data_IF_397247613566
#
_entry.id   IF_397247613566
#
_cell.length_a   1.000
_cell.length_b   1.000
_cell.length_c   1.000
_cell.angle_alpha   90.00
_cell.angle_beta   90.00
_cell.angle_gamma   90.00
#
_symmetry.space_group_name_H-M   'P 1'
#
loop_
_entity.id
_entity.type
_entity.pdbx_description
1 polymer ?
#
# COMPACT_ATOMS: atom_id res chain seq x y z
N UNK A 1 -0.24 1.42 -18.24
CA UNK A 1 0.35 1.94 -18.50
C UNK A 1 1.96 1.37 -18.24
N UNK A 2 2.85 0.61 -19.33
CA UNK A 2 3.89 0.00 -18.68
C UNK A 2 4.76 0.76 -17.97
N UNK A 3 5.80 0.86 -16.74
CA UNK A 3 6.81 1.89 -16.56
C UNK A 3 7.77 1.45 -17.68
N UNK A 4 8.76 2.69 -17.63
CA UNK A 4 9.98 3.01 -18.49
C UNK A 4 10.94 1.75 -18.65
N UNK A 5 11.07 1.05 -17.64
CA UNK A 5 12.15 0.13 -17.73
C UNK A 5 10.81 -1.36 -17.72
N UNK A 6 9.77 -1.17 -18.49
CA UNK A 6 8.76 -2.50 -19.05
C UNK A 6 7.85 -3.45 -17.72
N UNK A 7 8.00 -2.80 -16.37
CA UNK A 7 7.35 -3.07 -15.51
C UNK A 7 6.08 -2.38 -15.80
N UNK A 8 4.69 -3.81 -15.12
CA UNK A 8 3.54 -3.06 -15.25
C UNK A 8 3.37 -2.25 -13.77
N UNK A 9 2.02 -2.03 -14.36
CA UNK A 9 1.79 -1.54 -12.86
C UNK A 9 1.48 -1.84 -11.29
N UNK A 10 1.12 -3.52 -11.58
CA UNK A 10 0.82 -4.44 -10.73
C UNK A 10 2.65 -4.63 -10.28
N UNK A 11 3.40 -5.28 -11.12
CA UNK A 11 4.80 -4.97 -10.74
C UNK A 11 5.14 -4.14 -10.10
N UNK A 12 5.10 -2.88 -10.22
CA UNK A 12 5.52 -1.81 -9.66
C UNK A 12 4.78 -1.62 -7.73
N UNK A 13 3.51 -2.15 -7.90
CA UNK A 13 2.87 -2.26 -6.53
C UNK A 13 3.32 -3.42 -5.61
N UNK A 14 3.89 -4.42 -6.65
CA UNK A 14 4.81 -5.62 -5.87
C UNK A 14 5.77 -4.88 -5.36
N UNK A 15 6.89 -4.87 -6.42
CA UNK A 15 7.79 -3.70 -6.11
C UNK A 15 7.92 -3.01 -4.33
N UNK A 16 6.80 -1.72 -4.96
CA UNK A 16 6.50 -0.71 -3.41
C UNK A 16 6.50 -1.54 -2.23
N UNK A 17 5.65 -2.75 -2.18
CA UNK A 17 5.44 -3.27 -0.95
C UNK A 17 6.57 -4.12 -0.51
N UNK A 18 7.42 -4.45 -1.32
CA UNK A 18 8.54 -5.28 -1.06
C UNK A 18 9.59 -3.96 -0.01
N UNK A 19 9.36 -2.98 -0.91
CA UNK A 19 10.42 -2.17 -0.70
C UNK A 19 10.04 -1.77 1.27
N UNK A 20 8.49 -1.54 1.29
CA UNK A 20 7.67 -1.11 2.51
C UNK A 20 7.98 -2.10 3.58
N UNK A 21 7.90 -3.29 2.85
CA UNK A 21 8.31 -4.84 4.09
C UNK A 21 9.66 -4.77 4.55
N UNK A 22 10.50 -4.22 3.56
CA UNK A 22 12.16 -3.87 3.92
C UNK A 22 12.10 -2.83 5.04
N UNK A 23 11.92 -2.18 5.24
CA UNK A 23 11.29 -0.57 5.78
C UNK A 23 10.60 -1.28 7.41
N UNK A 24 10.43 -1.81 7.24
CA UNK A 24 9.15 -2.46 8.54
C UNK A 24 10.19 -3.45 9.14
N UNK A 25 10.61 -4.20 8.16
CA UNK A 25 11.91 -5.55 9.36
C UNK A 25 13.09 -4.53 9.58
N UNK A 26 13.29 -3.59 9.26
CA UNK A 26 14.44 -2.75 9.88
C UNK A 26 14.50 -1.94 10.65
N UNK A 27 13.35 -1.27 10.71
CA UNK A 27 13.17 -0.66 11.57
C UNK A 27 13.74 1.00 11.16
N UNK A 28 14.07 1.07 9.40
CA UNK A 28 14.02 2.42 8.77
C UNK A 28 12.80 2.92 8.17
N UNK A 29 12.75 4.26 7.65
CA UNK A 29 11.93 5.04 6.70
C UNK A 29 12.20 4.20 5.44
N UNK A 30 10.83 4.46 4.63
CA UNK A 30 11.31 4.21 3.26
C UNK A 30 12.13 4.77 2.53
N UNK A 31 11.99 6.10 2.64
CA UNK A 31 13.10 7.05 1.99
C UNK A 31 14.63 6.30 2.55
N UNK A 32 15.07 5.94 3.52
CA UNK A 32 16.13 5.36 3.41
C UNK A 32 16.57 3.79 2.93
N UNK A 33 15.52 3.25 2.61
CA UNK A 33 15.32 2.33 1.56
C UNK A 33 15.45 2.57 0.51
N UNK A 34 14.52 3.65 0.18
CA UNK A 34 15.07 3.56 -1.41
C UNK A 34 16.63 4.40 -1.76
N UNK A 35 16.72 5.24 -0.54
CA UNK A 35 18.28 5.74 -0.71
C UNK A 35 19.87 4.95 -0.55
N UNK A 36 19.34 3.36 0.44
CA UNK A 36 20.26 2.30 0.40
C UNK A 36 20.60 1.41 -0.99
N UNK A 37 19.47 1.98 -1.85
CA UNK A 37 19.18 0.77 -3.30
C UNK A 37 20.55 0.71 -4.14
N UNK A 38 21.10 -0.02 -4.72
CA UNK A 38 22.17 0.14 -5.71
C UNK A 38 21.59 0.88 -7.06
N UNK A 39 20.65 0.46 -7.62
CA UNK A 39 20.05 0.63 -8.73
C UNK A 39 18.43 1.08 -7.98
N UNK A 40 18.12 2.47 -8.62
CA UNK A 40 16.78 3.08 -8.33
C UNK A 40 15.82 1.87 -9.13
N UNK A 41 14.59 1.53 -8.33
CA UNK A 41 13.59 1.09 -9.01
C UNK A 41 12.87 1.77 -9.93
N UNK A 42 11.91 0.87 -10.61
CA UNK A 42 10.95 1.44 -11.75
C UNK A 42 10.21 2.94 -11.37
N UNK A 43 10.27 3.89 -11.84
CA UNK A 43 10.14 5.20 -11.98
C UNK A 43 8.06 4.80 -10.73
N UNK A 44 7.60 4.16 -11.22
CA UNK A 44 6.37 4.12 -10.67
C UNK A 44 6.62 3.50 -8.93
N UNK A 45 7.35 2.29 -9.30
CA UNK A 45 7.32 1.71 -7.82
C UNK A 45 7.82 3.04 -6.86
N UNK A 46 8.88 3.61 -7.21
CA UNK A 46 9.19 4.82 -6.63
C UNK A 46 8.39 5.46 -6.00
N UNK A 47 7.44 6.28 -6.40
CA UNK A 47 6.80 7.19 -6.50
C UNK A 47 5.85 6.41 -5.35
N UNK A 48 5.27 5.35 -5.58
CA UNK A 48 4.56 4.69 -4.93
C UNK A 48 4.68 4.29 -3.25
N UNK A 49 6.20 3.81 -2.60
CA UNK A 49 7.16 4.12 -1.85
C UNK A 49 6.66 5.96 -1.17
N UNK A 50 7.03 6.62 -1.71
CA UNK A 50 7.12 7.96 -1.28
C UNK A 50 5.99 8.14 -1.44
N UNK A 51 4.75 8.06 -2.08
CA UNK A 51 3.01 8.62 -1.36
C UNK A 51 3.17 7.54 -0.65
N UNK A 52 3.37 6.73 0.02
CA UNK A 52 3.28 5.91 1.19
C UNK A 52 3.66 6.42 2.52
N UNK A 53 4.97 6.69 2.50
CA UNK A 53 5.05 7.20 3.63
C UNK A 53 4.75 8.88 4.05
N UNK A 54 4.30 9.56 2.63
CA UNK A 54 4.28 11.23 2.99
C UNK A 54 2.33 10.85 3.69
N UNK A 55 1.53 9.74 3.56
CA UNK A 55 0.16 9.32 3.71
C UNK A 55 0.48 8.90 5.05
N UNK A 56 1.28 8.13 5.46
CA UNK A 56 1.68 6.85 6.66
C UNK A 56 0.55 7.02 8.23
N UNK A 57 0.82 8.41 8.52
CA UNK A 57 -0.05 9.10 9.71
C UNK A 57 -1.44 8.93 9.70
N UNK A 58 -2.12 9.53 7.78
CA UNK A 58 -3.29 9.92 7.06
C UNK A 58 -4.13 8.35 7.62
N UNK A 59 -3.46 7.70 7.05
CA UNK A 59 -3.78 6.31 6.45
C UNK A 59 -3.60 5.82 7.55
N UNK A 60 -2.57 5.20 8.48
CA UNK A 60 -3.22 4.48 9.55
C UNK A 60 -4.26 5.43 10.72
N UNK A 61 -4.76 6.11 10.55
CA UNK A 61 -6.45 6.93 11.02
C UNK A 61 -7.11 6.50 10.27
N UNK A 62 -7.12 6.46 9.30
CA UNK A 62 -8.23 6.32 8.67
C UNK A 62 -8.43 4.63 8.31
N UNK A 63 -7.52 3.87 8.33
CA UNK A 63 -7.49 2.32 8.41
C UNK A 63 -7.70 1.62 9.98
N UNK A 64 -7.53 2.18 11.04
CA UNK A 64 -7.96 2.22 12.33
C UNK A 64 -9.47 2.22 12.84
N UNK A 65 -10.41 3.46 11.91
CA UNK A 65 -11.29 3.77 12.40
C UNK A 65 -11.99 2.49 11.72
N UNK A 66 -11.39 2.27 10.44
CA UNK A 66 -12.42 1.03 9.36
C UNK A 66 -12.51 -0.06 9.70
N UNK A 67 -11.48 -0.47 10.69
CA UNK A 67 -11.00 -1.92 10.95
C UNK A 67 -11.34 -2.30 12.34
N UNK A 68 -12.92 -1.57 12.85
CA UNK A 68 -13.56 -1.65 13.99
C UNK A 68 -13.36 -2.89 14.99
N UNK A 69 -12.73 -3.11 16.14
CA UNK A 69 -11.86 -3.91 17.25
C UNK A 69 -10.89 -5.04 17.09
N UNK A 70 -10.14 -4.36 15.37
CA UNK A 70 -8.69 -4.82 15.35
C UNK A 70 -7.88 -3.85 14.99
N UNK A 71 -6.76 -3.50 16.03
CA UNK A 71 -5.88 -2.73 15.73
C UNK A 71 -4.59 -3.16 14.85
N UNK A 72 -3.94 -1.77 14.42
CA UNK A 72 -2.78 -2.02 13.30
C UNK A 72 -1.79 -2.95 13.98
N UNK A 73 -1.63 -3.05 14.97
CA UNK A 73 -0.60 -3.81 15.81
C UNK A 73 -0.78 -5.15 15.63
N UNK A 74 -2.04 -5.15 15.28
CA UNK A 74 -2.70 -7.09 15.70
C UNK A 74 -2.67 -7.29 14.04
N UNK A 75 -2.95 -6.57 13.53
CA UNK A 75 -2.84 -6.82 11.77
C UNK A 75 -1.77 -7.59 11.39
N UNK A 76 -1.72 -8.83 10.13
CA UNK A 76 -0.77 -9.26 9.85
C UNK A 76 0.26 -8.39 8.91
N UNK A 77 1.91 -8.10 8.91
CA UNK A 77 2.45 -7.21 8.85
C UNK A 77 1.69 -6.99 7.17
N UNK A 78 1.62 -8.00 6.18
CA UNK A 78 1.55 -7.57 5.21
C UNK A 78 0.01 -7.42 4.86
N UNK A 79 -0.73 -7.81 5.16
CA UNK A 79 -2.31 -6.63 5.27
C UNK A 79 -2.27 -5.09 5.58
N UNK A 80 -1.26 -5.07 6.69
CA UNK A 80 -1.00 -3.94 7.14
C UNK A 80 -0.21 -2.78 6.14
N UNK A 81 0.56 -3.32 6.00
CA UNK A 81 1.45 -1.89 4.55
C UNK A 81 0.69 -2.51 3.08
N UNK A 82 -0.15 -3.37 3.11
CA UNK A 82 -1.12 -3.69 1.48
C UNK A 82 -2.12 -2.44 2.24
N UNK A 83 -2.98 -2.22 3.20
CA UNK A 83 -3.75 -1.20 2.97
C UNK A 83 -3.03 0.27 3.32
N UNK A 84 -2.44 0.51 4.10
CA UNK A 84 -1.58 1.56 4.10
C UNK A 84 -1.22 2.06 2.55
N UNK A 85 -0.54 1.36 1.53
CA UNK A 85 -0.21 1.60 0.27
C UNK A 85 -1.53 2.48 -0.11
N UNK A 86 -2.54 1.20 -0.32
CA UNK A 86 -3.62 1.34 -1.05
C UNK A 86 -4.00 2.99 -0.83
N UNK A 87 -4.55 2.91 0.87
CA UNK A 87 -5.08 3.93 1.64
C UNK A 87 -4.32 5.77 1.16
N UNK A 88 -3.63 5.38 0.91
CA UNK A 88 -1.82 6.65 0.21
C UNK A 88 -2.52 6.57 -1.13
N UNK A 89 -2.94 5.73 -1.77
CA UNK A 89 -3.03 6.04 -3.32
C UNK A 89 -4.40 6.44 -3.24
N UNK A 90 -5.51 5.99 -2.54
CA UNK A 90 -6.61 6.68 -2.60
C UNK A 90 -6.84 8.23 -2.23
N UNK A 91 -5.31 8.72 -1.42
CA UNK A 91 -5.33 9.70 -0.62
C UNK A 91 -4.70 11.35 -1.56
N UNK A 92 -3.99 10.39 -2.53
CA UNK A 92 -3.62 10.93 -4.03
C UNK A 92 -4.74 11.97 -4.75
N UNK A 93 -4.65 13.29 -4.65
CA UNK A 93 -5.90 13.66 -5.59
C UNK A 93 -5.98 13.04 -7.20
N UNK A 94 -5.15 12.82 -7.72
CA UNK A 94 -5.08 12.67 -8.98
C UNK A 94 -4.60 10.63 -9.53
N UNK A 95 -4.63 10.36 -7.86
CA UNK A 95 -4.67 8.90 -8.00
C UNK A 95 -5.47 7.81 -8.73
N UNK A 96 -5.06 6.78 -8.77
CA UNK A 96 -6.00 6.14 -9.57
C UNK A 96 -7.64 5.60 -9.27
N UNK A 97 -8.44 5.48 -10.28
CA UNK A 97 -10.21 5.07 -9.49
C UNK A 97 -9.58 4.38 -8.50
N UNK A 98 -10.87 4.40 -7.55
CA UNK A 98 -11.17 3.84 -6.39
C UNK A 98 -11.16 2.12 -6.67
N UNK A 99 -12.03 1.25 -7.52
CA UNK A 99 -11.98 0.30 -7.77
C UNK A 99 -10.47 -0.44 -8.53
N UNK A 100 -9.83 0.61 -9.19
CA UNK A 100 -8.56 -0.09 -9.64
C UNK A 100 -7.52 -0.57 -8.39
N UNK A 101 -7.35 0.53 -7.35
CA UNK A 101 -6.89 0.56 -6.05
C UNK A 101 -7.17 -0.26 -5.23
N UNK A 102 -8.76 -0.86 -5.03
CA UNK A 102 -8.80 -2.03 -4.54
C UNK A 102 -8.69 -3.05 -4.82
N UNK A 103 -9.23 -3.26 -5.79
CA UNK A 103 -8.60 -4.42 -6.56
C UNK A 103 -7.18 -4.92 -6.62
N UNK A 104 -5.61 -3.79 -7.00
CA UNK A 104 -4.70 -4.12 -6.79
C UNK A 104 -4.59 -4.78 -4.97
N UNK A 105 -5.18 -3.68 -4.10
CA UNK A 105 -4.53 -4.12 -2.58
C UNK A 105 -5.29 -6.01 -2.60
N UNK A 106 -6.15 -5.93 -2.60
CA UNK A 106 -6.98 -7.49 -2.82
C UNK A 106 -5.90 -8.10 -3.61
N UNK A 107 -5.86 -8.09 -4.47
CA UNK A 107 -4.40 -9.69 -5.42
C UNK A 107 -3.37 -9.49 -4.58
N UNK A 108 -2.51 -8.17 -4.29
CA UNK A 108 -1.44 -8.19 -3.26
C UNK A 108 -1.57 -8.96 -1.88
N UNK A 109 -2.81 -8.43 -1.21
CA UNK A 109 -3.09 -9.31 0.27
C UNK A 109 -3.15 -10.75 -0.17
N UNK A 110 -3.67 -11.45 -1.27
CA UNK A 110 -4.05 -12.89 -1.60
C UNK A 110 -2.91 -13.40 -1.89
N UNK A 111 -1.95 -12.75 -2.91
CA UNK A 111 -0.57 -13.41 -2.82
C UNK A 111 0.31 -13.33 -2.24
N UNK A 112 0.66 -12.62 -0.97
CA UNK A 112 1.52 -12.16 -0.29
C UNK A 112 0.92 -12.43 1.10
N UNK A 113 -0.16 -12.72 1.53
CA UNK A 113 -0.58 -12.79 3.04
C UNK A 113 -1.44 -13.92 3.27
N UNK A 114 -2.61 -14.01 4.14
CA UNK A 114 -3.07 -15.24 4.07
C UNK A 114 -4.34 -15.14 3.46
N UNK A 115 -5.34 -16.55 3.56
CA UNK A 115 -6.75 -16.57 2.52
C UNK A 115 -7.79 -15.86 2.73
N UNK A 116 -7.48 -14.91 4.24
CA UNK A 116 -8.62 -14.41 4.50
C UNK A 116 -8.43 -13.26 4.46
N UNK A 117 -7.46 -13.00 4.05
CA UNK A 117 -6.74 -11.16 4.21
C UNK A 117 -7.33 -10.40 2.66
N UNK A 118 -7.74 -11.26 1.88
CA UNK A 118 -8.69 -10.24 0.48
C UNK A 118 -9.47 -9.61 1.05
N UNK A 119 -10.77 -10.51 1.97
CA UNK A 119 -11.92 -10.19 2.38
C UNK A 119 -12.15 -9.07 3.76
N UNK A 120 -10.41 -9.03 4.33
CA UNK A 120 -10.61 -8.22 5.21
C UNK A 120 -9.95 -7.00 4.93
N UNK A 121 -9.11 -6.80 3.77
CA UNK A 121 -8.58 -5.93 2.72
C UNK A 121 -9.55 -5.05 2.37
N UNK A 122 -10.86 -5.57 1.51
CA UNK A 122 -11.18 -5.29 0.44
C UNK A 122 -12.59 -4.42 1.43
N UNK A 123 -12.69 -4.98 2.80
CA UNK A 123 -13.91 -4.64 3.69
C UNK A 123 -13.56 -2.98 4.03
N UNK A 124 -12.33 -3.02 4.64
CA UNK A 124 -11.34 -2.00 5.14
C UNK A 124 -11.51 -0.61 3.74
N UNK A 125 -10.99 -1.27 2.99
CA UNK A 125 -10.54 -0.36 1.43
C UNK A 125 -11.93 0.31 1.35
N UNK A 126 -13.07 -0.18 1.38
CA UNK A 126 -14.27 0.01 0.91
C UNK A 126 -14.68 1.17 1.42
N UNK A 127 -14.67 0.90 2.87
CA UNK A 127 -15.16 2.27 4.05
C UNK A 127 -14.61 3.08 3.93
N UNK A 128 -13.26 3.16 4.08
CA UNK A 128 -11.88 4.12 3.57
C UNK A 128 -12.48 5.06 2.12
N UNK A 129 -12.47 4.49 1.21
CA UNK A 129 -12.84 4.84 -0.08
C UNK A 129 -14.33 5.85 -0.12
N UNK A 130 -15.24 5.31 0.67
CA UNK A 130 -16.15 6.06 1.08
C UNK A 130 -16.43 7.43 1.85
N UNK A 131 -15.26 7.44 2.47
CA UNK A 131 -14.76 8.86 2.96
C UNK A 131 -13.96 10.01 2.39
N UNK A 132 -13.03 8.60 1.78
CA UNK A 132 -11.89 9.88 1.11
C UNK A 132 -12.44 10.17 -0.34
N UNK A 133 -12.93 9.59 -0.87
CA UNK A 133 -13.41 9.72 -2.49
C UNK A 133 -15.29 9.42 -2.67
N UNK A 134 -15.69 10.41 -1.68
CA UNK A 134 -17.38 9.91 -2.10
C UNK A 134 -18.31 9.78 -3.35
#
# INVERSE_FOLDING_TARGET
>A
VASQDGATRHQARERALSLLYEAEMKGVTPSEVLASLPVAPDAFATELVQVAERHATAADELIEAASVGWPLERMAVIDRLVLRLAVAELLEENGPPVAVVIDEAVELAKTYSTDDSGGFVNGVLSTVARQVRP
#
